data_IF_844960039292
#
_entry.id   IF_844960039292
#
_cell.length_a   1.000
_cell.length_b   1.000
_cell.length_c   1.000
_cell.angle_alpha   90.00
_cell.angle_beta   90.00
_cell.angle_gamma   90.00
#
_symmetry.space_group_name_H-M   'P 1'
#
loop_
_entity.id
_entity.type
_entity.pdbx_description
1 polymer ?
#
# COMPACT_ATOMS: atom_id res chain seq x y z
N UNK A 1 -14.81 34.59 -5.84
CA UNK A 1 -13.89 33.69 -5.26
C UNK A 1 -13.74 32.69 -6.01
N UNK A 2 -13.20 31.60 -6.21
CA UNK A 2 -13.68 30.14 -6.71
C UNK A 2 -13.42 29.65 -5.43
N UNK A 3 -13.98 28.92 -5.00
CA UNK A 3 -14.66 28.02 -3.64
C UNK A 3 -13.32 27.36 -4.06
N UNK A 4 -12.06 26.81 -2.74
CA UNK A 4 -11.58 25.99 -2.59
C UNK A 4 -12.04 24.39 -2.42
N UNK A 5 -11.60 23.57 -3.62
CA UNK A 5 -11.87 22.47 -3.38
C UNK A 5 -11.05 21.10 -3.04
N UNK A 6 -11.43 20.16 -2.34
CA UNK A 6 -11.09 19.06 -1.35
C UNK A 6 -10.46 17.58 -2.02
N UNK A 7 -9.87 16.94 -1.45
CA UNK A 7 -9.50 15.67 -1.85
C UNK A 7 -9.61 15.01 -0.29
N UNK A 8 -10.48 14.26 -0.02
CA UNK A 8 -10.34 13.71 1.15
C UNK A 8 -9.84 12.10 1.29
N UNK A 9 -8.70 12.17 1.89
CA UNK A 9 -7.91 10.66 1.44
C UNK A 9 -8.29 9.64 3.01
N UNK A 10 -9.54 8.76 2.82
CA UNK A 10 -9.63 8.25 3.95
C UNK A 10 -8.64 6.66 4.13
N UNK A 11 -8.54 6.23 5.19
CA UNK A 11 -8.18 5.25 5.52
C UNK A 11 -8.57 4.12 5.33
N UNK A 12 -8.25 2.64 4.46
CA UNK A 12 -9.16 1.14 4.31
C UNK A 12 -7.88 0.04 4.45
N UNK A 13 -7.92 -1.02 5.08
CA UNK A 13 -7.15 -1.68 5.56
C UNK A 13 -6.10 -1.33 5.81
N UNK A 14 -5.26 -2.54 5.10
CA UNK A 14 -3.19 -2.26 5.85
C UNK A 14 -2.48 -1.58 5.27
N UNK A 15 -1.30 -0.93 5.74
CA UNK A 15 -0.51 -0.12 5.29
C UNK A 15 -0.53 0.16 3.84
N UNK A 16 0.37 -1.16 2.65
CA UNK A 16 0.54 -1.16 2.03
C UNK A 16 -0.84 -0.87 0.66
N UNK A 17 -2.26 -1.24 1.02
CA UNK A 17 -3.48 -0.47 0.42
C UNK A 17 -3.48 1.03 1.08
N UNK A 18 -3.17 1.79 1.56
CA UNK A 18 -3.19 3.13 2.40
C UNK A 18 -2.48 3.55 1.37
N UNK A 19 -1.11 3.57 1.15
CA UNK A 19 0.02 3.35 0.56
C UNK A 19 -0.58 3.64 -1.15
N UNK A 20 -1.08 3.04 -1.35
CA UNK A 20 -1.20 2.81 -2.96
C UNK A 20 -2.72 3.80 -2.91
N UNK A 21 -3.08 3.94 -2.16
CA UNK A 21 -4.69 5.05 -2.54
C UNK A 21 -4.00 5.84 -1.93
N UNK A 22 -2.99 6.49 -1.78
CA UNK A 22 -2.47 7.84 -1.25
C UNK A 22 -2.13 8.16 -2.41
N UNK A 23 -0.96 7.24 -3.24
CA UNK A 23 0.00 7.77 -4.51
C UNK A 23 -1.20 8.15 -5.41
N UNK A 24 -2.25 7.32 -6.22
CA UNK A 24 -3.26 7.79 -6.66
C UNK A 24 -3.63 9.33 -6.61
N UNK A 25 -4.43 9.22 -5.16
CA UNK A 25 -5.27 10.22 -4.51
C UNK A 25 -4.09 11.23 -4.59
N UNK A 26 -2.87 11.36 -5.11
CA UNK A 26 -1.78 12.68 -4.87
C UNK A 26 -1.73 13.44 -6.53
N UNK A 27 -1.59 12.32 -7.59
CA UNK A 27 -2.03 12.57 -8.87
C UNK A 27 -2.74 13.10 -9.30
N UNK A 28 -4.54 12.70 -8.58
CA UNK A 28 -5.86 13.00 -8.77
C UNK A 28 -5.58 14.37 -8.46
N UNK A 29 -5.15 15.09 -7.00
CA UNK A 29 -5.50 16.38 -6.55
C UNK A 29 -4.89 17.03 -7.65
N UNK A 30 -3.21 16.81 -7.89
CA UNK A 30 -2.98 18.07 -8.89
C UNK A 30 -4.30 17.79 -10.50
N UNK A 31 -4.41 16.77 -11.02
CA UNK A 31 -5.11 16.94 -12.41
C UNK A 31 -6.43 17.90 -12.20
N UNK A 32 -6.64 18.26 -10.73
CA UNK A 32 -7.91 18.49 -10.39
C UNK A 32 -7.81 19.72 -10.05
N UNK A 33 -6.76 20.11 -9.34
CA UNK A 33 -6.12 20.93 -8.47
C UNK A 33 -6.79 21.25 -7.21
N UNK A 34 -7.17 20.32 -6.53
CA UNK A 34 -8.09 20.25 -5.20
C UNK A 34 -6.77 20.05 -3.99
N UNK A 35 -6.96 20.61 -3.45
CA UNK A 35 -6.19 20.36 -1.56
C UNK A 35 -6.56 18.90 -1.30
N UNK A 36 -5.15 18.12 -1.06
CA UNK A 36 -5.49 17.10 -0.50
C UNK A 36 -5.73 17.12 0.57
N UNK A 37 -6.46 15.99 1.68
CA UNK A 37 -6.57 16.28 3.13
C UNK A 37 -5.93 14.47 3.13
N UNK A 38 -5.50 13.77 3.94
CA UNK A 38 -5.57 12.70 4.35
C UNK A 38 -5.34 12.51 5.95
N UNK A 39 -6.83 11.46 5.67
CA UNK A 39 -7.66 11.38 7.48
C UNK A 39 -7.40 9.82 7.30
N UNK A 40 -6.67 9.64 8.49
CA UNK A 40 -6.64 8.24 8.98
C UNK A 40 -6.40 7.62 10.15
N UNK A 41 -7.11 8.40 10.69
CA UNK A 41 -8.21 8.67 11.99
C UNK A 41 -8.60 7.37 12.58
N UNK A 42 -8.73 6.29 12.19
CA UNK A 42 -9.19 4.99 12.00
C UNK A 42 -8.57 4.16 12.96
N UNK A 43 -9.16 2.67 13.21
CA UNK A 43 -8.77 2.21 14.42
C UNK A 43 -7.91 0.99 13.68
N UNK A 44 -7.09 1.03 12.72
CA UNK A 44 -6.33 0.16 12.23
C UNK A 44 -4.95 0.26 13.25
N UNK A 45 -4.65 1.55 12.78
CA UNK A 45 -3.22 1.90 13.10
C UNK A 45 -3.04 3.13 14.35
N UNK A 46 -4.05 3.45 14.25
CA UNK A 46 -4.72 4.35 15.92
C UNK A 46 -5.11 4.01 17.15
N UNK A 47 -4.40 3.93 18.35
CA UNK A 47 -4.90 3.30 19.40
C UNK A 47 -6.48 4.41 19.95
N UNK A 48 -5.74 5.60 20.29
CA UNK A 48 -7.65 6.83 20.35
C UNK A 48 -7.87 6.73 19.39
N UNK A 49 -7.96 6.65 17.67
CA UNK A 49 -8.52 7.49 16.57
C UNK A 49 -8.20 8.92 16.15
N UNK A 50 -6.74 8.75 16.70
CA UNK A 50 -6.34 9.76 16.19
C UNK A 50 -6.18 10.16 14.66
N UNK A 51 -5.32 11.07 14.04
CA UNK A 51 -5.04 10.82 12.85
C UNK A 51 -3.40 10.25 12.26
N UNK A 52 -2.87 9.36 11.98
CA UNK A 52 -1.71 8.53 12.10
C UNK A 52 -0.76 8.96 10.71
N UNK A 53 -1.54 10.28 9.72
CA UNK A 53 -0.96 10.19 8.71
C UNK A 53 0.59 10.91 8.88
N UNK A 54 0.02 11.96 9.74
CA UNK A 54 1.18 12.93 10.04
C UNK A 54 2.44 12.29 10.82
N UNK A 55 2.14 11.38 11.75
CA UNK A 55 3.22 10.51 12.24
C UNK A 55 3.83 9.67 11.25
N UNK A 56 3.84 9.56 10.15
CA UNK A 56 4.14 8.50 8.94
C UNK A 56 5.20 8.70 7.95
N UNK A 57 4.38 10.16 7.09
CA UNK A 57 4.66 10.72 6.07
C UNK A 57 4.52 11.96 6.42
N UNK A 58 4.86 12.84 5.72
CA UNK A 58 5.04 13.89 5.07
C UNK A 58 4.70 14.25 3.31
N UNK A 59 4.00 15.26 2.69
CA UNK A 59 4.36 15.21 1.48
C UNK A 59 4.55 16.44 0.78
N UNK A 60 5.20 16.53 -0.06
CA UNK A 60 5.86 17.77 -0.45
C UNK A 60 5.64 18.02 -1.84
N UNK A 61 5.59 19.32 -2.31
CA UNK A 61 4.86 19.93 -3.58
C UNK A 61 3.72 19.64 -3.80
N UNK A 62 2.96 19.52 -3.07
CA UNK A 62 1.06 19.36 -3.05
C UNK A 62 0.36 20.00 -2.25
N UNK A 63 -0.56 20.95 -2.19
CA UNK A 63 -1.51 21.42 -2.11
C UNK A 63 -2.06 21.04 -0.75
N UNK A 64 -2.01 21.05 0.40
CA UNK A 64 -2.61 20.80 1.33
C UNK A 64 -3.55 21.35 2.50
N UNK A 65 -4.41 20.41 3.07
CA UNK A 65 -5.16 21.19 4.55
C UNK A 65 -4.92 20.48 5.43
N UNK A 66 -4.62 20.43 6.92
CA UNK A 66 -4.72 19.89 7.81
C UNK A 66 -5.99 19.83 8.48
N UNK A 67 -7.32 20.19 7.84
CA UNK A 67 -8.81 20.00 8.58
C UNK A 67 -9.52 19.70 7.37
N UNK A 68 -10.28 19.32 7.80
CA UNK A 68 -11.57 18.62 6.84
C UNK A 68 -12.49 19.67 6.87
N UNK A 69 -12.82 20.46 5.75
CA UNK A 69 -13.72 21.85 5.75
C UNK A 69 -14.63 21.41 5.99
N UNK A 70 -15.71 22.37 7.34
CA UNK A 70 -16.92 22.09 6.83
C UNK A 70 -18.01 22.53 5.72
N UNK A 71 -18.51 21.73 5.00
CA UNK A 71 -19.87 21.80 3.45
C UNK A 71 -20.49 20.28 3.89
N UNK A 72 -21.60 21.05 3.02
CA UNK A 72 -22.43 19.69 2.90
C UNK A 72 -22.30 19.55 1.24
N UNK A 73 -21.75 19.89 0.67
CA UNK A 73 -21.30 19.72 -0.76
C UNK A 73 -20.09 18.14 -1.38
N UNK A 74 -21.01 17.45 -0.42
CA UNK A 74 -19.58 16.42 -1.01
C UNK A 74 -19.93 15.21 -1.42
N UNK A 75 -19.21 14.55 -2.21
CA UNK A 75 -19.14 13.32 -3.36
C UNK A 75 -18.46 11.85 -2.69
N UNK A 76 -19.06 10.78 -2.27
CA UNK A 76 -20.36 10.81 -2.59
C UNK A 76 -21.19 10.93 -1.47
N UNK A 77 -22.60 10.81 -2.24
CA UNK A 77 -23.31 11.75 -0.80
C UNK A 77 -23.77 11.10 0.54
N UNK A 78 -23.22 10.23 0.03
CA UNK A 78 -23.60 9.13 1.63
C UNK A 78 -22.07 9.49 3.04
N UNK A 79 -21.61 10.75 2.83
CA UNK A 79 -20.55 10.71 3.52
C UNK A 79 -21.45 12.29 4.43
N UNK A 80 -22.11 12.67 3.52
CA UNK A 80 -22.41 14.12 4.30
C UNK A 80 -23.17 13.76 5.62
N UNK A 81 -22.19 14.63 6.47
CA UNK A 81 -22.17 14.38 8.19
C UNK A 81 -22.08 13.69 8.23
N UNK A 82 -21.38 12.98 7.73
CA UNK A 82 -20.13 11.55 8.32
C UNK A 82 -18.60 11.65 7.89
N UNK A 83 -18.21 12.95 8.10
CA UNK A 83 -16.81 13.42 7.44
C UNK A 83 -15.62 12.73 8.57
N UNK A 84 -16.29 12.50 9.97
CA UNK A 84 -15.20 12.04 10.75
C UNK A 84 -15.27 10.38 10.84
N UNK A 85 -16.42 9.77 10.41
CA UNK A 85 -16.48 8.36 10.42
C UNK A 85 -15.45 7.72 9.15
N UNK A 86 -15.10 6.31 9.87
CA UNK A 86 -14.27 5.89 8.94
C UNK A 86 -14.84 5.16 8.11
N UNK A 87 -14.54 4.39 6.84
CA UNK A 87 -14.83 4.12 5.60
C UNK A 87 -15.34 2.39 6.51
N UNK A 88 -14.60 1.94 7.21
CA UNK A 88 -16.06 0.82 7.65
C UNK A 88 -17.38 0.91 8.77
N UNK A 89 -17.05 2.35 9.15
CA UNK A 89 -18.17 2.89 9.75
C UNK A 89 -19.69 3.19 9.23
N UNK A 90 -18.81 3.86 7.91
CA UNK A 90 -19.79 3.96 6.71
C UNK A 90 -20.49 2.86 6.29
N UNK A 91 -19.61 1.66 6.35
CA UNK A 91 -20.07 0.87 5.12
C UNK A 91 -21.29 -0.08 6.10
N UNK A 92 -20.58 0.01 7.51
CA UNK A 92 -21.62 -1.11 8.19
C UNK A 92 -22.41 0.14 8.59
N UNK A 93 -23.10 1.09 8.37
CA UNK A 93 -24.21 2.13 8.44
C UNK A 93 -25.46 1.76 7.06
N UNK A 94 -24.51 1.05 6.14
CA UNK A 94 -25.54 1.11 5.15
C UNK A 94 -25.78 -0.71 4.49
N UNK A 95 -24.55 -1.28 4.61
CA UNK A 95 -24.23 -2.54 4.21
C UNK A 95 -24.47 -3.78 5.25
N UNK A 96 -24.98 -5.28 5.10
CA UNK A 96 -24.72 -6.29 5.97
C UNK A 96 -23.74 -6.51 6.30
N UNK A 97 -23.04 -7.22 7.04
CA UNK A 97 -21.81 -7.79 7.57
C UNK A 97 -21.20 -8.64 6.35
N UNK A 98 -22.43 -9.59 6.03
CA UNK A 98 -22.45 -10.78 5.09
C UNK A 98 -22.08 -9.64 3.45
N UNK A 99 -22.63 -8.84 3.20
CA UNK A 99 -22.34 -8.19 1.97
C UNK A 99 -20.66 -7.88 2.19
N UNK A 100 -20.45 -6.95 3.00
CA UNK A 100 -18.64 -6.79 3.52
C UNK A 100 -17.73 -8.33 3.00
N UNK A 101 -18.06 -9.28 3.53
CA UNK A 101 -17.64 -10.25 3.21
C UNK A 101 -16.66 -10.71 1.52
N UNK A 102 -17.59 -10.26 0.80
CA UNK A 102 -17.98 -10.56 -0.24
C UNK A 102 -17.09 -9.79 -1.09
N UNK A 103 -15.69 -9.19 -1.18
CA UNK A 103 -14.98 -7.91 -2.13
C UNK A 103 -15.56 -7.77 -2.73
N UNK A 104 -16.64 -6.66 -2.89
CA UNK A 104 -17.23 -6.41 -3.84
C UNK A 104 -17.50 -5.03 -4.86
N UNK A 105 -16.94 -4.71 -5.87
CA UNK A 105 -16.47 -3.40 -6.00
C UNK A 105 -17.57 -2.47 -6.63
N UNK A 106 -18.82 -3.57 -6.82
CA UNK A 106 -20.06 -2.50 -7.05
C UNK A 106 -20.34 -1.89 -5.71
N UNK A 107 -20.49 -2.49 -4.60
CA UNK A 107 -21.15 -1.99 -3.23
C UNK A 107 -19.88 -0.62 -3.32
N UNK A 108 -18.44 -1.08 -3.48
CA UNK A 108 -17.67 -0.31 -2.96
C UNK A 108 -17.27 1.27 -3.71
N UNK A 109 -17.92 1.06 -4.89
CA UNK A 109 -17.63 2.31 -5.68
C UNK A 109 -19.51 3.24 -5.71
N UNK A 110 -19.85 2.89 -4.64
CA UNK A 110 -20.93 3.81 -3.69
C UNK A 110 -20.51 5.01 -3.08
N UNK A 111 -19.19 4.55 -2.40
CA UNK A 111 -18.83 5.03 -1.37
C UNK A 111 -17.49 5.91 -1.64
N UNK A 112 -16.94 5.60 -2.05
CA UNK A 112 -15.40 6.05 -2.87
C UNK A 112 -15.62 6.76 -4.68
N UNK A 113 -15.01 8.11 -4.85
CA UNK A 113 -15.02 8.92 -5.50
C UNK A 113 -14.46 8.00 -7.13
N UNK A 114 -15.32 7.72 -8.20
CA UNK A 114 -14.85 7.42 -9.50
C UNK A 114 -14.08 8.21 -10.13
N UNK A 115 -12.41 7.82 -9.70
CA UNK A 115 -11.46 8.47 -10.34
C UNK A 115 -11.18 8.67 -11.80
N UNK A 116 -11.80 7.92 -12.58
CA UNK A 116 -11.71 8.11 -13.97
C UNK A 116 -12.46 9.84 -14.62
N UNK A 117 -12.61 10.58 -13.71
CA UNK A 117 -13.92 11.69 -14.10
C UNK A 117 -13.24 13.04 -13.40
N UNK A 118 -13.00 13.95 -13.54
CA UNK A 118 -12.54 15.38 -12.77
C UNK A 118 -13.23 16.36 -12.69
N UNK A 119 -15.16 16.36 -13.53
CA UNK A 119 -15.14 17.37 -13.37
C UNK A 119 -16.46 17.60 -12.43
N UNK A 120 -16.09 16.65 -11.47
CA UNK A 120 -17.30 16.94 -10.48
C UNK A 120 -17.18 18.46 -9.63
N UNK A 121 -18.25 18.88 -9.33
CA UNK A 121 -18.62 20.41 -8.59
C UNK A 121 -18.60 20.59 -7.53
N UNK A 122 -18.64 19.35 -6.74
CA UNK A 122 -18.52 18.81 -5.23
C UNK A 122 -17.61 19.99 -4.86
N UNK A 123 -17.20 20.00 -3.73
CA UNK A 123 -16.53 20.99 -2.46
C UNK A 123 -15.21 19.65 -2.09
N UNK A 124 -15.86 19.04 -1.66
CA UNK A 124 -15.06 17.33 -1.13
C UNK A 124 -15.36 16.69 -1.72
N UNK A 125 -14.53 15.50 -2.59
CA UNK A 125 -14.42 14.58 -2.62
C UNK A 125 -13.97 13.58 -1.94
N UNK A 126 -14.54 12.36 -1.49
CA UNK A 126 -14.12 11.26 -0.65
C UNK A 126 -13.28 9.89 -1.49
N UNK A 127 -12.24 9.82 -0.94
CA UNK A 127 -11.05 9.03 -1.88
C UNK A 127 -10.48 7.85 -0.71
N UNK A 128 -11.11 6.54 -0.73
CA UNK A 128 -10.56 5.48 -0.50
C UNK A 128 -9.94 4.08 -1.37
N UNK A 129 -9.15 3.09 -1.40
CA UNK A 129 -8.85 2.37 -1.93
C UNK A 129 -8.05 1.32 -1.82
N UNK A 130 -8.28 -0.30 -2.40
CA UNK A 130 -7.09 -1.32 -2.16
C UNK A 130 -6.36 -1.47 -3.10
N UNK A 131 -6.50 -0.63 -3.77
CA UNK A 131 -5.30 -0.78 -4.94
C UNK A 131 -4.95 0.23 -5.89
N UNK A 132 -4.35 0.83 -6.85
CA UNK A 132 -4.20 1.71 -7.47
C UNK A 132 -5.00 1.93 -8.61
N UNK A 133 -5.76 2.81 -9.08
CA UNK A 133 -6.44 3.40 -10.13
C UNK A 133 -5.94 4.28 -11.34
N UNK A 134 -4.47 4.75 -10.88
CA UNK A 134 -3.83 5.29 -12.28
C UNK A 134 -4.19 5.03 -13.50
N UNK A 135 -4.45 3.84 -13.62
CA UNK A 135 -4.94 3.71 -15.18
C UNK A 135 -6.09 4.33 -15.79
N UNK A 136 -6.83 4.19 -14.61
CA UNK A 136 -8.50 5.43 -15.27
C UNK A 136 -8.01 6.69 -15.81
N UNK A 137 -6.96 7.18 -14.85
CA UNK A 137 -6.36 8.58 -15.10
C UNK A 137 -6.16 8.99 -16.80
N UNK A 138 -5.44 7.69 -17.17
CA UNK A 138 -4.69 7.87 -18.84
C UNK A 138 -5.42 8.70 -19.41
N UNK A 139 -6.24 8.67 -19.67
CA UNK A 139 -7.30 9.78 -20.33
C UNK A 139 -7.14 11.32 -20.39
N UNK A 140 -6.92 11.66 -18.97
CA UNK A 140 -6.96 12.90 -18.44
C UNK A 140 -5.23 13.53 -18.80
N UNK A 141 -4.38 12.84 -19.08
CA UNK A 141 -3.09 13.25 -18.97
C UNK A 141 -2.85 14.49 -20.68
N UNK A 142 -3.29 15.58 -20.43
CA UNK A 142 -2.76 16.04 -21.40
C UNK A 142 -2.56 17.29 -20.78
N UNK A 143 -2.10 18.27 -21.49
CA UNK A 143 -1.44 19.46 -21.02
C UNK A 143 -0.74 19.38 -20.32
N UNK A 144 -0.04 20.00 -19.28
CA UNK A 144 1.18 19.71 -18.71
C UNK A 144 1.37 18.26 -18.32
N UNK A 145 0.54 17.43 -18.24
CA UNK A 145 0.37 15.60 -17.53
C UNK A 145 0.69 15.49 -19.11
N UNK A 146 0.62 15.74 -20.64
CA UNK A 146 0.80 15.17 -21.58
C UNK A 146 1.74 13.66 -21.51
N UNK A 147 2.83 14.14 -20.99
CA UNK A 147 4.07 13.65 -20.65
C UNK A 147 4.04 12.08 -19.96
N UNK A 148 3.29 11.99 -19.00
CA UNK A 148 2.95 10.90 -18.53
C UNK A 148 2.27 10.33 -19.17
N UNK A 149 1.25 10.16 -20.64
CA UNK A 149 1.21 9.07 -21.37
C UNK A 149 2.12 8.05 -21.90
N UNK A 150 3.27 8.26 -22.14
CA UNK A 150 4.19 7.75 -23.17
C UNK A 150 4.97 6.48 -21.02
N UNK A 151 4.57 7.23 -20.00
CA UNK A 151 4.87 6.62 -18.74
C UNK A 151 4.37 4.81 -18.41
N UNK A 152 4.76 3.97 -17.98
CA UNK A 152 4.29 2.78 -17.24
C UNK A 152 3.01 3.63 -15.99
N UNK A 153 2.59 3.00 -15.77
CA UNK A 153 1.86 3.09 -14.31
C UNK A 153 2.61 2.97 -13.38
N UNK A 154 3.76 2.10 -12.93
CA UNK A 154 4.99 1.87 -12.54
C UNK A 154 5.53 3.53 -12.00
N UNK A 155 6.03 3.74 -13.39
CA UNK A 155 7.40 4.84 -13.79
C UNK A 155 6.18 5.93 -12.72
N UNK A 156 4.96 6.07 -13.12
CA UNK A 156 4.56 7.37 -12.78
C UNK A 156 4.05 7.44 -11.36
N UNK A 157 3.78 5.94 -10.13
CA UNK A 157 3.80 6.19 -9.07
C UNK A 157 5.24 6.33 -8.42
N UNK A 158 6.37 5.46 -8.96
CA UNK A 158 7.62 5.72 -8.72
C UNK A 158 8.13 7.43 -8.42
N UNK A 159 7.74 7.87 -9.48
CA UNK A 159 8.23 9.22 -9.93
C UNK A 159 6.96 10.36 -8.48
N UNK A 160 5.50 9.74 -8.44
CA UNK A 160 5.04 10.62 -7.52
C UNK A 160 5.98 10.37 -6.04
N UNK A 161 6.16 8.92 -5.67
CA UNK A 161 6.58 8.97 -3.97
C UNK A 161 7.66 9.80 -4.13
N UNK A 162 9.08 9.63 -5.10
CA UNK A 162 10.01 10.37 -5.24
C UNK A 162 9.76 11.99 -5.22
N UNK A 163 9.15 12.63 -5.06
CA UNK A 163 8.63 13.70 -5.43
C UNK A 163 7.85 14.31 -4.57
N UNK A 164 6.79 13.42 -3.87
CA UNK A 164 5.54 14.24 -3.21
C UNK A 164 6.07 13.56 -1.66
N UNK A 165 6.39 12.09 -1.76
CA UNK A 165 6.07 11.86 -0.11
C UNK A 165 7.70 11.01 0.57
N UNK A 166 7.46 11.68 1.55
CA UNK A 166 8.65 11.49 2.84
C UNK A 166 8.06 10.47 3.67
N UNK A 167 8.95 9.25 4.48
CA UNK A 167 8.51 9.06 5.68
C UNK A 167 8.87 10.17 6.53
N UNK A 168 8.41 10.00 8.06
CA UNK A 168 8.89 10.94 8.99
C UNK A 168 10.20 9.94 9.77
N UNK A 169 11.22 11.41 10.27
CA UNK A 169 12.56 11.21 10.52
C UNK A 169 12.75 10.34 11.35
N UNK A 170 12.00 10.05 12.17
CA UNK A 170 12.08 9.05 13.22
C UNK A 170 12.51 7.55 12.32
N UNK A 171 11.22 7.65 11.31
CA UNK A 171 11.20 5.98 11.28
C UNK A 171 12.13 6.14 10.06
N UNK A 172 12.29 7.13 9.13
CA UNK A 172 13.90 6.91 8.39
C UNK A 172 14.96 6.33 9.19
N UNK A 173 15.64 7.00 10.22
CA UNK A 173 16.53 6.53 11.11
C UNK A 173 16.57 5.30 11.46
N UNK A 174 15.45 4.60 11.81
CA UNK A 174 15.36 3.15 12.56
C UNK A 174 15.81 2.23 11.46
N UNK A 175 15.20 2.74 9.88
CA UNK A 175 15.48 2.14 8.82
C UNK A 175 17.05 2.06 8.67
N UNK A 176 17.57 3.23 8.60
CA UNK A 176 18.69 3.42 8.26
C UNK A 176 19.57 2.80 9.49
N UNK A 177 19.72 2.91 10.65
CA UNK A 177 20.58 1.93 11.45
C UNK A 177 20.72 0.79 11.24
N UNK A 178 19.04 0.19 11.02
CA UNK A 178 18.79 -1.27 10.65
C UNK A 178 19.79 -1.64 9.17
N UNK A 179 19.79 -0.56 8.22
CA UNK A 179 20.67 -0.88 7.17
C UNK A 179 22.11 -0.89 7.16
N UNK A 180 22.51 0.25 8.01
CA UNK A 180 23.88 0.54 8.53
C UNK A 180 24.75 -0.49 9.38
N UNK A 181 23.79 -0.82 10.17
CA UNK A 181 24.35 -2.52 10.88
C UNK A 181 24.03 -4.04 10.71
N UNK A 182 23.45 -3.98 9.82
CA UNK A 182 23.02 -5.27 9.72
C UNK A 182 23.11 -5.38 7.91
N UNK A 183 22.58 -4.55 7.02
CA UNK A 183 22.55 -5.46 5.76
C UNK A 183 24.06 -5.47 5.42
N UNK A 184 24.23 -6.30 4.47
CA UNK A 184 25.98 -6.90 4.09
C UNK A 184 25.63 -6.85 2.74
N UNK A 185 26.60 -7.41 2.22
CA UNK A 185 27.10 -6.96 0.42
C UNK A 185 25.71 -7.38 -0.54
N UNK A 186 25.17 -8.90 -0.10
CA UNK A 186 23.98 -9.05 -0.66
C UNK A 186 23.10 -9.82 0.50
N UNK A 187 21.54 -8.76 0.28
CA UNK A 187 20.68 -9.48 1.33
C UNK A 187 19.31 -9.82 -0.02
N UNK A 188 18.88 -10.45 0.81
CA UNK A 188 17.73 -11.26 -0.09
C UNK A 188 16.50 -10.78 0.91
N UNK A 189 15.60 -10.01 -0.06
CA UNK A 189 14.27 -9.68 1.13
C UNK A 189 13.44 -10.88 0.67
N UNK A 190 12.86 -10.75 1.34
CA UNK A 190 11.65 -11.90 1.90
C UNK A 190 10.08 -11.92 2.17
N UNK A 191 9.60 -11.83 1.25
CA UNK A 191 8.21 -11.18 2.13
C UNK A 191 6.71 -12.72 1.80
N UNK A 192 6.54 -12.93 2.72
CA UNK A 192 5.53 -14.37 2.84
C UNK A 192 4.57 -13.17 4.10
N UNK A 193 3.26 -13.55 3.10
CA UNK A 193 1.86 -13.27 3.97
C UNK A 193 1.18 -15.08 4.22
N UNK A 194 0.75 -14.84 5.86
CA UNK A 194 0.04 -16.35 6.34
C UNK A 194 -0.95 -16.37 5.17
N UNK A 195 -1.50 -15.94 5.02
CA UNK A 195 -2.82 -16.09 4.20
C UNK A 195 -2.93 -16.81 2.79
N UNK A 196 -1.19 -16.70 1.80
CA UNK A 196 -1.34 -17.30 1.05
C UNK A 196 -1.07 -18.89 1.42
N UNK A 197 -2.30 -19.19 2.14
CA UNK A 197 -2.07 -20.32 2.37
C UNK A 197 -2.23 -21.50 0.54
N UNK A 198 -2.02 -20.25 -0.75
CA UNK A 198 -2.45 -21.20 -2.04
C UNK A 198 -0.88 -21.42 -2.71
N UNK A 199 -0.10 -20.26 -1.91
CA UNK A 199 0.94 -20.24 -2.41
C UNK A 199 2.17 -21.45 -1.32
N UNK A 200 3.06 -22.29 -1.88
CA UNK A 200 3.25 -23.47 -1.46
C UNK A 200 4.80 -22.49 -0.59
N UNK A 201 4.97 -22.74 0.51
CA UNK A 201 5.78 -22.48 1.87
C UNK A 201 7.26 -22.67 1.01
N UNK A 202 7.65 -23.49 0.22
CA UNK A 202 8.74 -24.49 -0.35
C UNK A 202 9.32 -23.40 -1.26
N UNK A 203 7.98 -22.45 -2.18
CA UNK A 203 8.57 -22.39 -3.63
C UNK A 203 9.53 -20.50 -2.64
N UNK A 204 9.18 -20.38 -1.64
CA UNK A 204 9.79 -19.30 -1.49
C UNK A 204 11.50 -19.84 -0.57
N UNK A 205 10.97 -20.70 -0.28
CA UNK A 205 12.62 -21.64 -0.06
C UNK A 205 13.49 -21.59 -1.18
N UNK A 206 13.03 -22.42 -2.11
CA UNK A 206 13.44 -23.04 -3.52
C UNK A 206 14.00 -21.52 -4.18
N UNK A 207 13.62 -20.48 -3.96
CA UNK A 207 14.06 -19.58 -4.67
C UNK A 207 14.94 -18.61 -3.64
N UNK A 208 15.32 -18.68 -2.42
CA UNK A 208 16.42 -18.14 -1.92
C UNK A 208 17.57 -19.16 -1.65
N UNK A 209 17.29 -20.47 -1.68
CA UNK A 209 18.35 -21.58 -1.94
C UNK A 209 18.88 -21.13 -3.40
N UNK A 210 18.33 -20.91 -4.27
CA UNK A 210 19.06 -20.63 -5.73
C UNK A 210 19.96 -19.27 -5.61
N UNK A 211 19.19 -18.09 -5.16
CA UNK A 211 20.33 -17.28 -4.79
C UNK A 211 21.34 -17.51 -3.93
N UNK A 212 21.26 -18.44 -3.13
CA UNK A 212 22.13 -18.83 -1.94
C UNK A 212 23.29 -20.07 -2.40
N UNK A 213 22.76 -19.92 -3.33
CA UNK A 213 23.62 -21.23 -4.57
C UNK A 213 24.94 -20.03 -5.29
N UNK A 214 24.28 -19.35 -5.50
CA UNK A 214 25.70 -17.72 -5.86
C UNK A 214 26.10 -17.15 -5.25
N UNK A 215 25.30 -16.99 -4.46
CA UNK A 215 25.77 -16.01 -2.97
C UNK A 215 25.86 -16.80 -1.83
N UNK A 216 26.42 -17.53 -1.38
CA UNK A 216 26.59 -18.09 -0.13
C UNK A 216 26.31 -17.63 1.21
N UNK A 217 27.10 -16.36 1.18
CA UNK A 217 27.27 -15.69 2.53
C UNK A 217 25.77 -14.31 2.90
N UNK A 218 24.71 -14.51 1.69
CA UNK A 218 23.58 -13.02 1.66
C UNK A 218 23.03 -13.50 2.99
N UNK A 219 22.66 -12.47 3.52
CA UNK A 219 21.86 -12.15 4.64
C UNK A 219 20.21 -12.03 4.03
N UNK A 220 19.52 -12.79 4.32
CA UNK A 220 17.94 -12.74 4.37
C UNK A 220 17.34 -12.14 5.47
N UNK A 221 16.62 -11.01 4.81
CA UNK A 221 15.74 -10.33 5.23
C UNK A 221 14.29 -11.17 5.36
N UNK A 222 13.81 -11.60 6.14
CA UNK A 222 12.41 -11.88 6.10
C UNK A 222 11.24 -10.93 7.00
N UNK A 223 10.58 -10.65 6.19
CA UNK A 223 8.96 -9.43 6.27
C UNK A 223 7.66 -10.68 6.47
N UNK A 224 6.93 -10.96 7.74
CA UNK A 224 5.94 -12.05 7.23
C UNK A 224 4.98 -11.40 8.82
N UNK A 225 3.81 -11.53 8.48
CA UNK A 225 3.04 -11.85 9.56
C UNK A 225 2.51 -12.85 10.68
N UNK A 226 3.63 -14.09 9.89
CA UNK A 226 3.40 -15.21 10.87
C UNK A 226 4.78 -16.25 11.94
N UNK A 227 4.31 -16.49 12.76
CA UNK A 227 5.56 -16.97 13.22
C UNK A 227 5.83 -18.63 12.89
N UNK A 228 4.82 -19.17 12.80
CA UNK A 228 5.58 -20.33 11.72
C UNK A 228 6.19 -20.10 10.71
N UNK A 229 5.95 -18.89 9.82
CA UNK A 229 7.14 -19.04 9.36
C UNK A 229 8.32 -18.20 9.15
N UNK A 230 8.14 -17.36 10.47
CA UNK A 230 9.78 -16.86 11.04
C UNK A 230 10.74 -18.08 11.55
N UNK A 231 9.45 -19.33 11.82
CA UNK A 231 10.62 -20.46 12.42
C UNK A 231 10.34 -21.50 11.50
N UNK A 232 9.77 -21.57 10.70
CA UNK A 232 10.29 -22.35 9.45
C UNK A 232 11.75 -21.97 8.69
N UNK A 233 11.99 -20.45 9.03
CA UNK A 233 12.88 -19.65 7.82
C UNK A 233 14.31 -19.68 8.71
N UNK A 234 13.81 -19.07 10.08
CA UNK A 234 15.33 -19.55 11.34
C UNK A 234 15.77 -21.10 11.30
N UNK A 235 14.77 -22.37 11.65
CA UNK A 235 15.57 -23.61 11.10
C UNK A 235 16.43 -23.73 10.09
N UNK A 236 16.27 -23.34 9.22
CA UNK A 236 16.90 -23.64 7.68
C UNK A 236 17.85 -22.97 7.51
N UNK A 237 18.17 -21.42 7.80
CA UNK A 237 19.01 -20.21 7.39
C UNK A 237 19.42 -19.80 8.81
N UNK A 238 21.02 -20.19 8.87
CA UNK A 238 21.61 -18.88 9.40
C UNK A 238 21.58 -17.72 9.92
N UNK A 239 21.99 -17.28 8.73
CA UNK A 239 22.13 -15.67 8.22
C UNK A 239 20.74 -14.91 8.08
N UNK A 240 20.00 -14.59 8.65
CA UNK A 240 18.73 -14.12 8.72
C UNK A 240 18.20 -13.34 9.78
N UNK A 241 17.82 -11.88 9.29
CA UNK A 241 16.99 -11.19 10.00
C UNK A 241 15.79 -10.78 10.00
N UNK A 242 14.97 -10.38 10.80
CA UNK A 242 13.81 -9.99 11.23
C UNK A 242 13.47 -8.87 12.48
N UNK A 243 12.46 -7.81 11.64
CA UNK A 243 12.31 -6.95 12.72
C UNK A 243 11.44 -7.74 13.75
N UNK A 244 11.92 -6.89 14.97
CA UNK A 244 11.12 -7.42 16.50
C UNK A 244 9.35 -7.12 15.90
N UNK A 245 8.44 -7.75 16.07
CA UNK A 245 6.83 -7.52 15.80
C UNK A 245 6.15 -8.42 16.94
N UNK A 246 4.61 -7.90 17.39
CA UNK A 246 4.02 -8.29 17.78
C UNK A 246 3.34 -9.55 16.78
N UNK A 247 3.19 -10.49 17.45
CA UNK A 247 2.47 -11.75 16.30
C UNK A 247 0.77 -11.79 17.17
N UNK A 248 -0.45 -12.05 16.01
CA UNK A 248 -1.48 -12.78 16.98
C UNK A 248 -1.40 -13.84 17.41
N UNK A 249 -2.06 -14.27 17.94
CA UNK A 249 -2.61 -15.34 18.87
C UNK A 249 -3.47 -16.25 17.87
N UNK A 250 -2.41 -17.06 16.66
CA UNK A 250 -2.90 -17.86 15.86
C UNK A 250 -3.92 -16.93 14.36
N UNK A 251 -2.99 -17.33 13.00
CA UNK A 251 -3.84 -17.13 11.61
C UNK A 251 -4.50 -15.86 11.57
N UNK A 252 -4.51 -14.91 12.58
CA UNK A 252 -5.08 -13.75 11.97
C UNK A 252 -4.54 -12.58 11.11
N UNK A 253 -5.20 -11.48 10.55
CA UNK A 253 -4.41 -10.71 10.47
C UNK A 253 -4.05 -9.72 11.37
N UNK A 254 -2.59 -9.27 10.80
CA UNK A 254 -2.17 -8.85 12.20
C UNK A 254 -2.44 -6.82 11.85
N UNK A 255 -3.24 -6.42 11.00
CA UNK A 255 -3.39 -4.96 11.16
C UNK A 255 -5.33 -4.75 11.12
N UNK A 256 -5.65 -6.09 11.50
CA UNK A 256 -7.26 -6.05 12.13
C UNK A 256 -7.57 -6.87 12.81
N UNK A 257 -6.76 -7.20 13.74
CA UNK A 257 -6.44 -7.76 15.20
C UNK A 257 -6.91 -7.22 16.61
N UNK A 258 -8.42 -6.90 16.78
CA UNK A 258 -8.02 -6.13 17.88
C UNK A 258 -7.67 -6.44 19.03
N UNK A 259 -7.13 -7.17 19.65
CA UNK A 259 -5.79 -8.30 20.65
C UNK A 259 -4.51 -7.33 20.45
N UNK A 260 -4.01 -6.52 19.24
CA UNK A 260 -3.38 -5.79 18.81
C UNK A 260 -2.77 -4.82 19.90
N UNK A 261 -1.70 -4.70 20.85
CA UNK A 261 -1.58 -4.08 22.20
C UNK A 261 -1.21 -2.28 22.03
N UNK A 262 -0.38 -1.93 20.45
CA UNK A 262 -0.03 -1.27 20.38
C UNK A 262 0.05 -0.96 18.57
N UNK A 263 -1.62 -0.40 18.14
CA UNK A 263 -2.02 -0.23 16.75
C UNK A 263 -0.79 0.79 15.90
N UNK A 264 -0.06 1.64 17.11
CA UNK A 264 0.60 2.69 16.54
C UNK A 264 1.67 1.87 15.89
N UNK A 265 2.64 1.87 17.01
CA UNK A 265 3.40 0.69 16.60
C UNK A 265 3.60 -0.40 15.30
N UNK A 266 2.48 -1.25 15.55
CA UNK A 266 2.37 -2.08 14.42
C UNK A 266 2.10 -1.67 13.03
N UNK A 267 1.74 -0.08 12.85
CA UNK A 267 2.00 0.70 11.81
C UNK A 267 3.78 1.35 11.51
N UNK A 268 3.81 1.78 12.45
CA UNK A 268 5.88 1.83 12.15
C UNK A 268 6.36 0.80 11.85
N UNK A 269 6.20 -0.58 12.29
CA UNK A 269 6.40 -1.47 12.31
C UNK A 269 6.67 -2.34 11.09
N UNK A 270 4.95 -2.28 10.38
CA UNK A 270 4.98 -2.27 8.94
C UNK A 270 5.50 -1.34 7.85
N UNK A 271 5.87 -0.31 8.22
CA UNK A 271 6.63 0.86 7.18
C UNK A 271 7.87 0.36 7.08
N UNK A 272 8.49 0.21 8.49
CA UNK A 272 10.10 -0.65 8.40
C UNK A 272 10.23 -1.40 7.96
N UNK A 273 9.27 -2.31 7.47
CA UNK A 273 9.08 -3.46 7.18
C UNK A 273 9.53 -3.34 5.48
N UNK A 274 8.60 -2.35 5.00
CA UNK A 274 7.94 -2.40 3.65
C UNK A 274 9.63 -1.52 3.09
N UNK A 275 10.32 -0.37 3.74
CA UNK A 275 11.58 0.19 3.13
C UNK A 275 12.18 -0.98 3.61
N UNK A 276 12.72 -1.94 4.64
CA UNK A 276 13.73 -2.69 4.59
C UNK A 276 13.89 -3.60 3.31
N UNK A 277 12.85 -4.22 3.18
CA UNK A 277 12.49 -4.84 1.80
C UNK A 277 12.87 -4.32 0.34
N UNK A 278 12.47 -3.20 0.56
CA UNK A 278 12.90 -2.10 -0.65
C UNK A 278 14.85 -1.70 -0.87
N UNK A 279 15.37 -2.12 0.44
CA UNK A 279 16.72 -1.48 0.31
C UNK A 279 17.70 -2.90 -0.26
N UNK A 280 16.61 -4.11 -0.07
CA UNK A 280 17.53 -5.82 -0.51
C UNK A 280 18.10 -5.23 -1.46
N UNK A 281 18.79 -6.48 -2.21
CA UNK A 281 19.16 -6.77 -3.53
C UNK A 281 18.59 -7.57 -4.09
N UNK A 282 17.90 -8.36 -3.50
CA UNK A 282 16.79 -9.25 -4.08
C UNK A 282 15.48 -9.31 -3.79
N UNK A 283 14.14 -9.54 -4.02
CA UNK A 283 12.73 -9.05 -3.16
C UNK A 283 12.06 -10.42 -4.06
N UNK A 284 11.89 -11.14 -3.28
CA UNK A 284 11.00 -12.25 -3.25
C UNK A 284 9.63 -11.98 -2.52
N UNK A 285 8.68 -11.81 -3.32
CA UNK A 285 7.12 -11.77 -2.47
C UNK A 285 5.94 -11.83 -3.54
N UNK A 286 4.71 -11.92 -2.85
CA UNK A 286 3.55 -12.30 -3.78
C UNK A 286 2.82 -10.94 -4.15
N UNK A 287 2.53 -10.91 -5.59
CA UNK A 287 1.71 -9.39 -5.87
C UNK A 287 -0.03 -9.06 -5.67
N UNK A 288 -0.02 -10.24 -4.90
CA UNK A 288 -1.61 -10.24 -4.03
C UNK A 288 -1.68 -9.63 -3.11
N UNK A 289 -0.56 -9.36 -2.35
CA UNK A 289 -0.18 -8.63 -1.51
C UNK A 289 -0.10 -7.31 -2.08
N UNK A 290 -0.24 -5.96 -1.42
CA UNK A 290 -0.16 -4.88 -1.57
C UNK A 290 1.01 -4.13 -0.78
N UNK A 291 1.73 -4.85 0.26
CA UNK A 291 2.49 -5.05 1.08
C UNK A 291 4.31 -5.29 0.46
N UNK A 292 4.07 -6.39 -0.63
CA UNK A 292 5.15 -6.15 -0.95
C UNK A 292 4.98 -5.72 -2.89
N UNK A 293 4.01 -5.45 -2.96
CA UNK A 293 4.11 -4.53 -4.38
C UNK A 293 4.59 -2.73 -3.50
N UNK A 294 4.13 -2.61 -2.75
CA UNK A 294 4.83 -1.30 -2.74
C UNK A 294 6.06 -1.47 -2.30
N UNK A 295 6.48 -2.48 -1.76
CA UNK A 295 8.21 -2.73 -1.17
C UNK A 295 8.82 -3.17 -2.85
N UNK A 296 8.36 -3.39 -3.87
CA UNK A 296 8.93 -3.34 -5.16
C UNK A 296 8.50 -2.19 -5.47
N UNK A 297 7.67 -1.28 -5.81
CA UNK A 297 7.17 -0.45 -6.09
C UNK A 297 8.22 1.39 -5.50
N UNK A 298 8.41 1.14 -4.19
CA UNK A 298 9.25 1.98 -3.71
C UNK A 298 10.83 1.73 -3.62
N UNK A 299 11.16 0.63 -4.33
CA UNK A 299 12.63 0.02 -4.84
C UNK A 299 13.16 0.33 -6.06
N UNK A 300 14.71 0.62 -6.04
CA UNK A 300 15.55 0.57 -7.05
C UNK A 300 15.93 -0.97 -7.51
N UNK A 301 15.67 -2.07 -7.05
CA UNK A 301 16.09 -3.37 -7.23
C UNK A 301 15.52 -3.65 -8.47
N UNK A 302 16.63 -4.15 -9.41
CA UNK A 302 16.09 -4.47 -11.01
C UNK A 302 15.22 -5.57 -11.11
N UNK A 303 14.40 -5.26 -12.21
CA UNK A 303 13.27 -6.70 -12.07
C UNK A 303 13.93 -7.91 -12.32
N UNK A 304 15.01 -7.80 -13.18
CA UNK A 304 15.39 -9.28 -12.97
C UNK A 304 15.76 -10.32 -11.79
N UNK A 305 15.85 -9.30 -10.54
CA UNK A 305 16.04 -10.04 -8.84
C UNK A 305 14.96 -9.45 -8.25
N UNK A 306 13.45 -9.23 -8.80
CA UNK A 306 12.54 -9.35 -8.41
C UNK A 306 11.75 -10.25 -8.33
N UNK A 307 11.36 -11.77 -7.84
CA UNK A 307 10.31 -12.82 -7.99
C UNK A 307 9.18 -12.79 -7.28
N UNK A 308 8.18 -12.57 -8.61
CA UNK A 308 6.55 -12.78 -8.05
C UNK A 308 6.27 -14.14 -7.83
N UNK A 309 6.42 -14.50 -6.60
CA UNK A 309 6.02 -15.89 -6.34
C UNK A 309 4.44 -16.65 -7.10
N UNK A 310 3.61 -15.32 -7.00
CA UNK A 310 2.56 -15.53 -7.58
C UNK A 310 2.31 -16.11 -9.30
N UNK A 311 3.28 -15.55 -9.82
CA UNK A 311 3.66 -16.40 -11.23
C UNK A 311 3.43 -17.86 -11.33
N UNK A 312 3.66 -18.64 -10.26
CA UNK A 312 3.95 -20.09 -10.22
C UNK A 312 2.97 -20.55 -9.86
N UNK A 313 1.63 -19.83 -9.24
CA UNK A 313 0.36 -20.08 -8.68
C UNK A 313 -0.42 -20.03 -9.54
N UNK A 314 -1.37 -21.32 -9.96
CA UNK A 314 -2.89 -21.27 -11.01
C UNK A 314 -3.77 -20.08 -11.08
N UNK A 315 -3.75 -19.55 -10.44
CA UNK A 315 -4.55 -17.94 -9.88
C UNK A 315 -3.46 -17.15 -10.26
N UNK A 316 -2.41 -16.72 -9.97
CA UNK A 316 -1.41 -15.95 -10.48
C UNK A 316 -1.66 -15.72 -12.31
N UNK A 317 -1.54 -17.00 -12.86
CA UNK A 317 -1.31 -16.52 -14.03
C UNK A 317 -2.84 -16.38 -14.43
N UNK A 318 -3.90 -16.75 -14.32
CA UNK A 318 -5.23 -15.90 -15.00
C UNK A 318 -5.33 -13.98 -14.55
N UNK A 319 -5.00 -14.25 -13.20
CA UNK A 319 -5.23 -12.58 -12.50
C UNK A 319 -3.80 -11.99 -13.45
N UNK A 320 -2.47 -11.79 -14.12
CA UNK A 320 -1.25 -11.80 -14.83
C UNK A 320 -2.16 -11.38 -16.45
N UNK A 321 -3.03 -12.74 -17.08
CA UNK A 321 -3.81 -12.19 -18.31
C UNK A 321 -4.97 -11.15 -18.39
N UNK A 322 -5.81 -11.47 -17.15
CA UNK A 322 -6.54 -10.45 -17.00
C UNK A 322 -5.99 -8.75 -16.91
N UNK A 323 -5.07 -8.72 -16.13
CA UNK A 323 -4.21 -7.18 -15.96
C UNK A 323 -3.35 -6.76 -17.54
N UNK A 324 -3.19 -7.55 -17.85
CA UNK A 324 -2.56 -7.45 -19.15
C UNK A 324 -3.43 -7.05 -20.14
N UNK A 325 -4.76 -8.08 -20.01
CA UNK A 325 -5.64 -7.34 -21.31
C UNK A 325 -5.76 -5.83 -20.91
N UNK A 326 -6.24 -5.74 -19.51
CA UNK A 326 -6.79 -4.51 -19.06
C UNK A 326 -5.74 -3.57 -19.80
N UNK A 327 -4.74 -3.34 -19.42
CA UNK A 327 -3.70 -2.72 -19.81
C UNK A 327 -3.29 -2.28 -21.47
N UNK A 328 -3.70 -3.58 -22.23
CA UNK A 328 -3.77 -3.49 -23.62
C UNK A 328 -5.61 -2.94 -24.61
N UNK A 329 -6.40 -2.97 -23.51
CA UNK A 329 -7.42 -2.48 -24.00
C UNK A 329 -7.39 -1.05 -24.01
N UNK A 330 -6.51 -0.63 -23.10
CA UNK A 330 -6.47 1.26 -23.00
C UNK A 330 -5.66 2.15 -23.55
N UNK A 331 -4.64 1.04 -24.49
CA UNK A 331 -3.21 1.55 -25.48
C UNK A 331 -3.90 1.47 -27.03
N UNK A 332 -5.20 0.99 -26.86
CA UNK A 332 -6.61 0.80 -28.19
C UNK A 332 -7.15 1.76 -28.19
#
# INVERSE_FOLDING_TARGET
MVSEKFLLVKGKAGMGNRFLALLDSILYAQLTNRKIVVDWSDEVYSNNRSNVFPDFFNLHDVTQASEIPSTQSVYPSVWKNSLDKSVNEILLSYESPDDLRYNNPKIWSKYTTNMSRLDYSEDILIRWSYVTETYKLRRHFVGDFAYLQSLSNETILKKIIREHLSLQPNIEAIIKKTVDSSFEDIVIGVHVRYTDRKTSKNLYLEFVDKILEKHPKSLIFLATDNPEVEHLFREKYTNILVTDKWYPASGSSLHQNPECPDRFENGVQALIDIYLLSKCNYLIYNQTSTFGVVAKLISDIPEANTIDTSQYSLKGKVKNLIAWIREKTVLS
#
